data_IF_096853802152
#
_entry.id   IF_096853802152
#
_cell.length_a   1.000
_cell.length_b   1.000
_cell.length_c   1.000
_cell.angle_alpha   90.00
_cell.angle_beta   90.00
_cell.angle_gamma   90.00
#
_symmetry.space_group_name_H-M   'P 1'
#
loop_
_entity.id
_entity.type
_entity.pdbx_description
1 polymer ?
#
# COMPACT_ATOMS: atom_id res chain seq x y z
N UNK A 1 -4.66 7.22 21.66
CA UNK A 1 -5.29 7.00 20.30
C UNK A 1 -5.11 7.26 18.98
N UNK A 2 -4.07 6.59 18.33
CA UNK A 2 -3.28 6.60 17.40
C UNK A 2 -3.69 6.87 16.22
N UNK A 3 -3.91 8.36 15.47
CA UNK A 3 -5.10 8.60 14.62
C UNK A 3 -4.71 7.83 13.16
N UNK A 4 -6.06 7.48 12.70
CA UNK A 4 -5.87 6.48 12.02
C UNK A 4 -5.93 7.39 10.83
N UNK A 5 -4.90 7.39 10.28
CA UNK A 5 -4.32 7.88 8.73
C UNK A 5 -5.10 7.57 7.43
N UNK A 6 -6.00 8.06 6.95
CA UNK A 6 -6.77 7.87 6.28
C UNK A 6 -6.32 7.24 4.56
N UNK A 7 -5.87 6.14 4.64
CA UNK A 7 -4.93 5.40 3.56
C UNK A 7 -5.86 5.45 3.02
N UNK A 8 -4.99 6.00 1.28
CA UNK A 8 -5.48 6.60 0.20
C UNK A 8 -6.77 5.48 -0.58
N UNK A 9 -6.91 5.84 -1.50
CA UNK A 9 -8.00 5.14 -2.77
C UNK A 9 -6.53 4.01 -3.43
N UNK A 10 -5.29 4.65 -3.64
CA UNK A 10 -4.24 4.07 -4.11
C UNK A 10 -3.24 3.06 -3.53
N UNK A 11 -2.92 3.25 -1.84
CA UNK A 11 -3.40 2.26 -1.15
C UNK A 11 -3.67 1.51 -0.39
N UNK A 12 -5.28 1.42 -0.78
CA UNK A 12 -5.71 0.39 -0.51
C UNK A 12 -5.82 -0.34 -2.07
N UNK A 13 -5.80 -0.11 -2.94
CA UNK A 13 -5.52 -1.43 -4.17
C UNK A 13 -4.14 -1.42 -4.04
N UNK A 14 -3.07 -1.07 -4.31
CA UNK A 14 -1.79 -1.56 -3.57
C UNK A 14 -1.66 -2.85 -2.87
N UNK A 15 -2.35 -2.65 -1.85
CA UNK A 15 -1.98 -3.04 -0.61
C UNK A 15 -3.22 -4.67 -1.04
N UNK A 16 -4.25 -4.52 -1.26
CA UNK A 16 -5.04 -5.71 -2.31
C UNK A 16 -4.52 -6.40 -2.99
N UNK A 17 -3.66 -5.87 -4.43
CA UNK A 17 -2.58 -6.66 -4.99
C UNK A 17 -1.36 -7.18 -4.23
N UNK A 18 -1.10 -6.92 -3.06
CA UNK A 18 -0.03 -7.32 -2.39
C UNK A 18 -0.95 -9.03 -1.79
N UNK A 19 -1.87 -8.88 -1.29
CA UNK A 19 -2.85 -9.70 -0.11
C UNK A 19 -3.36 -11.23 -1.52
N UNK A 20 -3.40 -10.57 -2.54
CA UNK A 20 -3.95 -11.85 -3.53
C UNK A 20 -2.53 -12.21 -4.33
N UNK A 21 -1.33 -11.52 -4.38
CA UNK A 21 -0.14 -12.08 -4.30
C UNK A 21 0.52 -11.47 -5.73
N UNK A 22 -0.03 -10.43 -6.21
CA UNK A 22 0.16 -10.17 -7.72
C UNK A 22 1.04 -9.32 -7.56
N UNK A 23 1.53 -8.70 -6.26
CA UNK A 23 2.69 -7.39 -5.79
C UNK A 23 3.44 -8.03 -5.48
N UNK A 24 4.81 -8.41 -4.86
CA UNK A 24 5.91 -8.56 -3.94
C UNK A 24 5.74 -7.54 -3.13
N UNK A 25 6.45 -8.48 -1.74
CA UNK A 25 6.83 -7.29 -0.61
C UNK A 25 7.75 -6.01 -1.27
N UNK A 26 8.71 -6.20 -2.13
CA UNK A 26 9.17 -5.03 -2.39
C UNK A 26 8.70 -4.32 -3.42
N UNK A 27 7.85 -4.65 -4.04
CA UNK A 27 6.73 -3.72 -5.06
C UNK A 27 5.93 -2.84 -4.67
N UNK A 28 5.49 -3.10 -3.09
CA UNK A 28 4.24 -2.94 -2.66
C UNK A 28 5.13 -1.84 -2.07
N UNK A 29 6.80 -1.98 -1.31
CA UNK A 29 7.43 -0.66 -0.92
C UNK A 29 7.65 0.10 -1.13
N UNK A 30 8.38 -0.31 -2.69
CA UNK A 30 8.63 0.98 -3.89
C UNK A 30 7.26 1.92 -4.47
N UNK A 31 6.19 1.37 -4.37
CA UNK A 31 5.14 2.26 -4.60
C UNK A 31 4.13 2.78 -3.35
N UNK A 32 4.57 2.28 -2.34
CA UNK A 32 4.30 3.59 -1.50
C UNK A 32 5.15 4.37 -1.22
N UNK A 33 7.00 4.26 -1.52
CA UNK A 33 7.88 5.27 -1.17
C UNK A 33 7.91 6.39 -2.23
N UNK A 34 7.40 5.79 -3.60
CA UNK A 34 7.54 7.02 -4.26
C UNK A 34 6.20 8.22 -4.04
N UNK A 35 5.35 7.43 -3.70
CA UNK A 35 4.00 8.54 -2.74
C UNK A 35 4.61 9.78 -1.75
N UNK A 36 5.72 9.41 -0.90
CA UNK A 36 6.11 10.43 -0.16
C UNK A 36 7.15 10.74 -0.17
#
# INVERSE_FOLDING_TARGET
MKKTRKTGRIEKVVKLLYLVGILSQEEQEQMIKRRH
#
